data_IF_348155797604
#
_entry.id   IF_348155797604
#
_cell.length_a   1.000
_cell.length_b   1.000
_cell.length_c   1.000
_cell.angle_alpha   90.00
_cell.angle_beta   90.00
_cell.angle_gamma   90.00
#
_symmetry.space_group_name_H-M   'P 1'
#
loop_
_entity.id
_entity.type
_entity.pdbx_description
1 polymer ?
#
# COMPACT_ATOMS: atom_id res chain seq x y z
N UNK A 1 14.69 -10.89 -22.00
CA UNK A 1 14.85 -10.72 -20.47
C UNK A 1 13.71 -11.25 -19.66
N UNK A 2 13.40 -12.51 -19.14
CA UNK A 2 12.59 -12.41 -17.58
C UNK A 2 12.41 -11.29 -16.66
N UNK A 3 12.16 -10.39 -16.37
CA UNK A 3 11.71 -9.63 -15.38
C UNK A 3 11.80 -10.58 -13.86
N UNK A 4 12.81 -11.13 -13.37
CA UNK A 4 12.83 -11.74 -12.13
C UNK A 4 11.68 -10.92 -11.53
N UNK A 5 10.39 -11.22 -11.38
CA UNK A 5 9.48 -9.78 -10.03
C UNK A 5 10.26 -10.16 -8.85
N UNK A 6 10.72 -9.24 -8.08
CA UNK A 6 11.51 -8.67 -7.11
C UNK A 6 10.19 -9.75 -5.87
N UNK A 7 10.42 -10.30 -4.87
CA UNK A 7 9.83 -11.17 -4.01
C UNK A 7 8.82 -10.47 -3.03
N UNK A 8 7.56 -9.23 -3.46
CA UNK A 8 6.96 -8.99 -2.22
C UNK A 8 5.99 -9.52 -1.46
N UNK A 9 5.77 -8.99 -0.11
CA UNK A 9 5.57 -9.69 0.90
C UNK A 9 4.32 -8.39 1.22
N UNK A 10 3.12 -9.14 1.20
CA UNK A 10 2.08 -8.21 1.82
C UNK A 10 1.41 -8.28 3.50
N UNK A 11 1.74 -7.32 4.46
CA UNK A 11 2.07 -7.28 5.51
C UNK A 11 0.30 -5.70 6.08
N UNK A 12 -0.04 -6.13 7.14
CA UNK A 12 -0.52 -5.13 7.63
C UNK A 12 -0.11 -4.04 8.39
N UNK A 13 -0.17 -2.50 8.26
CA UNK A 13 0.88 -1.44 8.86
C UNK A 13 0.86 -1.87 10.42
N UNK A 14 -0.38 -2.72 11.07
CA UNK A 14 -0.23 -2.55 12.57
C UNK A 14 0.20 -3.77 13.00
N UNK A 15 1.07 -4.63 11.65
CA UNK A 15 1.39 -6.39 12.25
C UNK A 15 2.93 -5.96 12.91
N UNK A 16 3.57 -6.72 13.85
CA UNK A 16 4.31 -6.65 14.07
C UNK A 16 5.54 -7.03 13.24
N UNK A 17 6.80 -6.33 13.18
CA UNK A 17 8.26 -5.96 12.77
C UNK A 17 9.11 -7.81 13.02
N UNK A 18 8.39 -8.56 11.81
CA UNK A 18 9.41 -10.03 11.93
C UNK A 18 11.09 -9.66 11.31
N UNK A 19 11.74 -10.89 11.63
CA UNK A 19 12.87 -10.97 11.13
C UNK A 19 13.11 -10.73 9.94
N UNK A 20 11.92 -11.73 9.24
CA UNK A 20 12.31 -11.79 7.39
C UNK A 20 12.11 -10.31 6.76
N UNK A 21 10.98 -9.17 7.58
CA UNK A 21 10.71 -8.09 7.02
C UNK A 21 12.04 -7.03 6.90
N UNK A 22 12.68 -6.80 5.69
CA UNK A 22 13.89 -6.35 5.84
C UNK A 22 13.68 -4.84 4.86
N UNK A 23 12.67 -4.60 4.61
CA UNK A 23 12.04 -2.90 4.03
C UNK A 23 10.69 -3.43 4.06
N UNK A 24 9.86 -2.26 5.08
CA UNK A 24 8.59 -2.15 4.93
C UNK A 24 8.51 -0.89 4.32
N UNK A 25 7.48 -1.09 2.85
CA UNK A 25 6.84 0.40 2.43
C UNK A 25 5.38 0.55 2.65
N UNK A 26 5.19 1.72 2.88
CA UNK A 26 3.82 2.13 3.09
C UNK A 26 3.26 2.52 1.83
N UNK A 27 2.39 1.98 0.89
CA UNK A 27 1.74 2.80 -0.53
C UNK A 27 0.36 3.00 -0.42
N UNK A 28 0.02 3.49 0.47
CA UNK A 28 -1.42 4.60 0.69
C UNK A 28 -0.72 5.84 1.16
N UNK A 29 -1.58 6.99 0.87
CA UNK A 29 -2.00 7.90 1.25
C UNK A 29 -2.50 7.84 2.84
N UNK A 30 -3.49 7.12 2.82
CA UNK A 30 -4.08 7.10 4.35
C UNK A 30 -3.30 7.07 5.42
N UNK A 31 -3.40 7.50 6.71
CA UNK A 31 -2.87 7.47 7.74
C UNK A 31 -3.63 6.28 8.58
N UNK A 32 -3.04 4.79 8.89
CA UNK A 32 -3.27 3.94 9.45
C UNK A 32 -3.85 4.11 11.18
N UNK A 33 -5.43 4.13 10.95
CA UNK A 33 -5.96 4.46 12.07
C UNK A 33 -5.40 3.87 13.37
N UNK A 34 -5.50 3.69 14.67
CA UNK A 34 -4.99 3.40 15.73
C UNK A 34 -3.47 3.15 16.08
N UNK A 35 -2.27 3.91 15.06
CA UNK A 35 -0.87 4.03 15.38
C UNK A 35 -0.64 5.83 15.49
N UNK A 36 -0.59 5.44 16.85
CA UNK A 36 0.22 6.96 17.42
C UNK A 36 1.53 7.00 17.06
N UNK A 37 1.56 8.27 16.02
CA UNK A 37 2.90 8.79 14.91
C UNK A 37 3.45 7.21 14.60
N UNK A 38 4.73 7.46 15.01
CA UNK A 38 6.23 6.85 14.88
C UNK A 38 5.82 5.23 14.87
N UNK A 39 4.63 4.47 15.77
CA UNK A 39 4.89 3.37 15.89
C UNK A 39 4.29 2.42 14.50
N UNK A 40 4.42 2.73 13.66
CA UNK A 40 4.16 1.44 12.15
C UNK A 40 5.72 1.14 11.74
N UNK A 41 6.67 1.36 12.15
CA UNK A 41 7.92 0.75 11.61
C UNK A 41 7.92 0.24 10.88
N UNK A 42 8.11 1.69 9.42
CA UNK A 42 8.06 1.58 8.03
C UNK A 42 9.84 2.52 7.56
N UNK A 43 10.01 1.23 6.96
CA UNK A 43 11.15 2.19 6.31
C UNK A 43 10.98 3.13 5.30
N UNK A 44 9.88 3.38 4.69
CA UNK A 44 9.49 4.15 3.66
C UNK A 44 8.52 4.38 3.69
N UNK A 45 7.44 5.67 3.06
CA UNK A 45 6.04 5.78 2.74
C UNK A 45 5.85 6.40 0.86
N UNK A 46 5.88 5.63 0.37
CA UNK A 46 5.62 5.96 -1.21
C UNK A 46 4.18 6.37 -1.91
N UNK A 47 4.51 7.53 -1.82
CA UNK A 47 3.31 7.89 -2.28
C UNK A 47 2.87 8.47 -3.41
N UNK A 48 4.21 7.98 -4.55
CA UNK A 48 3.96 8.48 -5.50
C UNK A 48 3.72 7.00 -6.63
N UNK A 49 3.49 6.11 -5.73
CA UNK A 49 2.72 4.71 -6.83
C UNK A 49 1.13 4.60 -6.11
N UNK A 50 0.64 5.52 -4.88
CA UNK A 50 -0.28 5.10 -4.06
C UNK A 50 -1.19 5.97 -5.17
N UNK A 51 -2.66 5.12 -4.83
CA UNK A 51 -4.17 5.62 -5.59
C UNK A 51 -4.12 6.74 -4.62
N UNK A 52 -4.59 7.86 -5.99
CA UNK A 52 -5.13 9.43 -5.27
C UNK A 52 -6.15 9.33 -4.94
N UNK A 53 -6.28 10.26 -4.34
CA UNK A 53 -7.82 10.20 -3.55
C UNK A 53 -9.44 10.45 -4.24
N UNK A 54 -8.97 10.74 -5.37
CA UNK A 54 -10.74 10.76 -5.81
C UNK A 54 -10.23 9.49 -6.68
N UNK A 55 -9.45 8.31 -6.50
CA UNK A 55 -9.57 7.41 -7.68
C UNK A 55 -9.99 6.44 -6.52
N UNK A 56 -9.87 6.64 -5.36
CA UNK A 56 -10.16 6.38 -3.70
C UNK A 56 -11.76 6.22 -3.68
N UNK A 57 -11.91 7.71 -3.75
CA UNK A 57 -13.35 7.98 -3.25
C UNK A 57 -14.24 7.40 -4.28
N UNK A 58 -14.06 7.44 -5.71
CA UNK A 58 -14.78 6.74 -6.59
C UNK A 58 -14.81 5.24 -6.55
N UNK A 59 -14.01 4.36 -6.34
CA UNK A 59 -13.79 3.32 -5.91
C UNK A 59 -14.99 2.85 -4.46
N UNK A 60 -14.59 3.61 -3.86
CA UNK A 60 -15.55 3.10 -2.62
C UNK A 60 -15.58 1.75 -2.19
N UNK A 61 -14.47 0.92 -2.39
CA UNK A 61 -14.60 -0.63 -2.03
C UNK A 61 -15.50 -1.35 -2.60
N UNK A 62 -16.35 -0.47 -3.54
CA UNK A 62 -17.09 -1.67 -4.54
C UNK A 62 -16.51 -2.80 -5.37
N UNK A 63 -16.46 -3.98 -4.71
CA UNK A 63 -15.71 -4.68 -5.39
C UNK A 63 -16.27 -4.55 -7.42
N UNK A 64 -17.44 -4.84 -7.66
CA UNK A 64 -18.15 -4.60 -8.82
C UNK A 64 -17.05 -3.77 -9.72
N UNK A 65 -16.33 -2.71 -9.06
CA UNK A 65 -15.38 -2.07 -9.91
C UNK A 65 -13.73 -2.34 -9.27
N UNK A 66 -13.61 -3.33 -9.27
CA UNK A 66 -12.04 -3.03 -8.80
C UNK A 66 -11.46 -4.13 -9.68
N UNK A 67 -11.73 -4.59 -11.17
CA UNK A 67 -11.47 -4.68 -12.14
C UNK A 67 -10.90 -3.41 -13.08
N UNK A 68 -11.47 -2.13 -13.04
CA UNK A 68 -11.16 -1.09 -13.56
C UNK A 68 -10.26 -0.53 -12.60
N UNK A 69 -10.31 -0.30 -11.12
CA UNK A 69 -9.84 0.35 -10.25
C UNK A 69 -7.95 0.07 -10.20
N UNK A 70 -7.81 -1.27 -10.54
CA UNK A 70 -6.14 -1.99 -10.92
C UNK A 70 -6.14 -1.13 -12.61
N UNK A 71 -6.95 -1.32 -13.42
CA UNK A 71 -6.48 -1.19 -14.71
C UNK A 71 -6.41 0.60 -14.64
N UNK A 72 -7.01 1.18 -13.36
CA UNK A 72 -6.66 2.57 -13.43
C UNK A 72 -4.92 2.74 -12.97
N UNK A 73 -4.04 4.35 -14.00
CA UNK A 73 -3.13 4.28 -13.33
C UNK A 73 -3.29 5.42 -12.14
N UNK A 74 -2.24 5.45 -11.33
CA UNK A 74 -2.36 5.93 -10.47
C UNK A 74 -1.84 7.19 -10.68
N UNK A 75 -2.41 8.55 -10.63
CA UNK A 75 -2.36 10.17 -11.10
C UNK A 75 -2.14 10.76 -9.86
#
# INVERSE_FOLDING_TARGET
MQRQQPRVRLGRVCDERTAEDRIRVLVDRLRPRGLTGDRADLDERCTQIAPSSALRNWYGHNLRWFAEFVGSRAG
#
